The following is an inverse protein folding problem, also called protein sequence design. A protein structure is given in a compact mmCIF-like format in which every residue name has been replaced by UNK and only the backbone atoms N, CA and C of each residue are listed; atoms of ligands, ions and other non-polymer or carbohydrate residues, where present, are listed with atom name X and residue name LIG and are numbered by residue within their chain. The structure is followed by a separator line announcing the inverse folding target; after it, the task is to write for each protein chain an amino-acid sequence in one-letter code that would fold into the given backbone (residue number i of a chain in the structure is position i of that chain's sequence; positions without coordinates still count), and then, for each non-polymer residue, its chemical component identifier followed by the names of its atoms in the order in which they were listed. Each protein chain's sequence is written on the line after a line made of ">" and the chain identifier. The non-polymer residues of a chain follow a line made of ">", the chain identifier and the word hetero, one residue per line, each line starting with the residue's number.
data_IF_517386799022
#
_entry.id   IF_517386799022
#
_cell.length_a   1.000
_cell.length_b   1.000
_cell.length_c   1.000
_cell.angle_alpha   90.00
_cell.angle_beta   90.00
_cell.angle_gamma   90.00
#
_symmetry.space_group_name_H-M   'P 1'
#
loop_
_entity.id
_entity.type
_entity.pdbx_description
1 polymer ?
#
# COMPACT_ATOMS: atom_id res chain seq x y z
N UNK A 1 -13.21 12.56 21.60
CA UNK A 1 -13.97 11.25 21.56
C UNK A 1 -12.53 10.35 20.88
N UNK A 2 -12.18 9.32 22.31
CA UNK A 2 -10.96 8.50 22.26
C UNK A 2 -11.53 7.28 20.94
N UNK A 3 -11.19 7.57 19.71
CA UNK A 3 -11.42 6.20 18.99
C UNK A 3 -10.62 4.68 20.00
N UNK A 4 -11.72 3.93 19.91
CA UNK A 4 -11.24 2.23 20.30
C UNK A 4 -10.39 1.78 19.12
N UNK A 5 -8.95 1.12 19.32
CA UNK A 5 -8.38 0.47 18.37
C UNK A 5 -9.43 -0.69 17.70
N UNK A 6 -9.86 -1.57 18.34
CA UNK A 6 -11.36 -2.51 17.84
C UNK A 6 -11.84 -1.39 16.74
N UNK A 7 -12.41 -0.49 17.12
CA UNK A 7 -13.29 -0.10 16.24
C UNK A 7 -12.88 0.12 14.98
N UNK A 8 -12.08 1.01 14.80
CA UNK A 8 -11.15 2.06 13.60
C UNK A 8 -10.61 0.84 12.58
N UNK A 9 -10.43 -0.23 12.77
CA UNK A 9 -10.02 -1.40 11.96
C UNK A 9 -11.25 -2.55 11.32
N UNK A 10 -12.59 -2.77 12.56
CA UNK A 10 -13.68 -3.71 12.23
C UNK A 10 -14.55 -2.91 10.77
N UNK A 11 -13.74 -4.56 9.76
CA UNK A 11 -14.90 -4.64 8.88
C UNK A 11 -16.42 -5.15 9.44
N UNK A 12 -17.00 -4.30 8.23
CA UNK A 12 -18.81 -5.16 8.37
C UNK A 12 -19.02 -6.34 8.18
N UNK A 13 -19.23 -7.66 9.03
CA UNK A 13 -19.45 -9.03 8.76
C UNK A 13 -20.85 -8.72 7.73
N UNK A 14 -20.80 -10.04 7.22
CA UNK A 14 -22.00 -10.66 5.77
C UNK A 14 -23.58 -10.15 6.62
N UNK A 15 -23.51 -10.78 7.77
CA UNK A 15 -24.98 -10.39 8.38
C UNK A 15 -25.22 -9.29 8.49
N UNK A 16 -24.41 -8.37 8.82
CA UNK A 16 -24.35 -6.51 9.26
C UNK A 16 -24.81 -6.53 7.25
N UNK A 17 -23.62 -6.56 6.62
CA UNK A 17 -23.56 -5.75 4.88
C UNK A 17 -25.09 -6.36 4.90
N UNK A 18 -25.67 -7.50 4.54
CA UNK A 18 -27.28 -7.59 4.44
C UNK A 18 -28.18 -7.14 5.08
N UNK A 19 -27.84 -6.42 5.81
CA UNK A 19 -29.31 -6.00 6.75
C UNK A 19 -29.52 -4.23 6.56
N UNK A 20 -28.14 -3.54 5.23
CA UNK A 20 -28.72 -2.80 4.75
C UNK A 20 -30.12 -2.38 4.16
N UNK A 21 -30.57 -1.21 3.93
CA UNK A 21 -31.98 -0.82 3.25
C UNK A 21 -32.29 -1.54 1.87
N UNK A 22 -31.24 -1.29 1.06
CA UNK A 22 -31.35 -1.52 -0.18
C UNK A 22 -30.12 -2.78 -0.28
N UNK A 23 -30.22 -3.77 -0.87
CA UNK A 23 -29.41 -4.97 -1.49
C UNK A 23 -28.97 -5.31 -3.01
N UNK A 24 -28.37 -4.70 -3.69
CA UNK A 24 -28.23 -4.51 -5.15
C UNK A 24 -27.27 -6.02 -5.50
N UNK A 25 -28.01 -7.30 -6.76
CA UNK A 25 -26.85 -7.90 -7.33
C UNK A 25 -26.62 -7.27 -8.27
N UNK A 26 -25.10 -7.59 -8.79
CA UNK A 26 -24.43 -6.89 -9.89
C UNK A 26 -23.78 -7.71 -10.52
N UNK A 27 -23.42 -7.53 -11.92
CA UNK A 27 -23.13 -8.78 -12.57
C UNK A 27 -21.82 -8.60 -13.59
N UNK A 28 -21.87 -7.19 -13.65
CA UNK A 28 -21.16 -5.98 -14.75
C UNK A 28 -20.89 -4.91 -13.90
N UNK A 29 -20.29 -3.65 -14.75
CA UNK A 29 -19.40 -2.72 -14.00
C UNK A 29 -19.44 -2.07 -13.18
N UNK A 30 -18.86 -3.19 -12.43
CA UNK A 30 -18.66 -3.22 -10.61
C UNK A 30 -17.82 -1.99 -10.12
N UNK A 31 -16.89 -1.47 -10.93
CA UNK A 31 -16.08 -0.44 -9.97
C UNK A 31 -17.00 0.80 -10.19
N UNK A 32 -17.83 1.15 -11.08
CA UNK A 32 -18.87 2.58 -11.39
C UNK A 32 -20.20 1.94 -10.12
N UNK A 33 -20.57 0.70 -10.24
CA UNK A 33 -21.78 0.50 -9.37
C UNK A 33 -21.11 0.70 -7.79
N UNK A 34 -19.92 0.29 -7.31
CA UNK A 34 -19.71 0.13 -6.04
C UNK A 34 -18.85 1.65 -5.54
N UNK A 35 -18.64 1.90 -6.73
CA UNK A 35 -18.16 3.73 -6.48
C UNK A 35 -19.66 4.83 -5.94
N UNK A 36 -20.67 3.90 -6.53
CA UNK A 36 -21.84 4.72 -6.23
C UNK A 36 -22.78 4.38 -5.24
N UNK A 37 -22.24 3.02 -4.73
CA UNK A 37 -23.00 2.85 -3.19
C UNK A 37 -23.13 4.60 -2.08
N UNK A 38 -24.45 4.26 -2.09
CA UNK A 38 -25.11 5.12 -1.08
C UNK A 38 -24.18 4.46 0.43
N UNK A 39 -24.71 5.11 1.67
CA UNK A 39 -24.33 4.38 3.11
C UNK A 39 -25.33 4.06 3.58
N UNK A 40 -26.18 3.97 3.12
CA UNK A 40 -26.79 2.70 3.33
C UNK A 40 -27.55 1.42 1.91
N UNK A 41 -27.09 1.66 1.47
CA UNK A 41 -26.29 0.69 0.00
C UNK A 41 -25.90 -0.77 0.39
N UNK A 42 -25.85 -1.69 -0.24
CA UNK A 42 -24.87 -2.39 -0.40
C UNK A 42 -25.10 -3.33 -1.82
N UNK A 43 -23.65 -3.88 -2.28
CA UNK A 43 -23.88 -4.90 -3.33
C UNK A 43 -22.93 -6.39 -3.07
N UNK A 44 -23.97 -7.24 -4.22
CA UNK A 44 -23.58 -8.52 -4.15
C UNK A 44 -23.29 -8.70 -5.63
N UNK A 45 -21.85 -8.92 -5.52
CA UNK A 45 -21.54 -9.63 -6.54
C UNK A 45 -21.52 -10.65 -7.30
N UNK A 46 -21.91 -11.06 -8.34
CA UNK A 46 -22.38 -12.22 -8.62
C UNK A 46 -21.63 -12.83 -9.86
N UNK A 47 -20.56 -12.36 -9.97
CA UNK A 47 -19.49 -12.73 -11.28
C UNK A 47 -17.97 -13.23 -10.09
N UNK A 48 -17.27 -13.89 -11.01
CA UNK A 48 -15.97 -13.91 -10.33
C UNK A 48 -14.79 -13.50 -11.12
N UNK A 49 -14.20 -12.51 -9.88
CA UNK A 49 -13.01 -11.74 -10.03
C UNK A 49 -12.03 -12.01 -10.75
N UNK A 50 -11.55 -13.25 -10.20
CA UNK A 50 -10.01 -14.17 -10.28
C UNK A 50 -9.92 -14.61 -11.93
N UNK A 51 -9.44 -14.06 -12.47
CA UNK A 51 -9.18 -14.72 -14.06
C UNK A 51 -8.96 -16.12 -13.81
N UNK A 52 -9.54 -16.94 -14.24
CA UNK A 52 -9.11 -18.63 -14.61
C UNK A 52 -8.25 -18.73 -14.87
N UNK A 53 -7.62 -18.08 -16.25
CA UNK A 53 -6.40 -18.64 -16.65
C UNK A 53 -5.19 -18.12 -15.32
N UNK A 54 -5.31 -17.25 -14.50
CA UNK A 54 -4.71 -17.18 -13.65
C UNK A 54 -4.07 -18.43 -12.37
N UNK A 55 -5.20 -19.28 -12.89
CA UNK A 55 -5.00 -20.74 -11.57
C UNK A 55 -4.27 -21.82 -12.86
N UNK A 56 -2.96 -22.21 -12.06
CA UNK A 56 -2.37 -23.21 -12.59
C UNK A 56 -2.89 -24.09 -12.48
N UNK A 57 -3.04 -25.02 -13.28
CA UNK A 57 -3.54 -26.78 -13.06
C UNK A 57 -2.44 -27.27 -12.06
N UNK A 58 -3.08 -27.80 -11.06
CA UNK A 58 -2.30 -28.96 -10.19
C UNK A 58 -1.26 -29.85 -11.13
N UNK A 59 -0.50 -29.63 -10.75
CA UNK A 59 0.71 -30.56 -11.13
C UNK A 59 1.09 -31.23 -10.02
N UNK A 60 1.15 -30.87 -8.61
CA UNK A 60 0.83 -31.63 -7.57
C UNK A 60 0.40 -32.29 -6.48
N UNK A 61 -1.19 -32.34 -6.58
CA UNK A 61 -2.65 -32.60 -6.40
C UNK A 61 -2.78 -32.09 -4.90
N UNK A 62 -2.21 -31.29 -4.26
CA UNK A 62 -2.55 -30.14 -3.28
C UNK A 62 -2.74 -28.75 -4.49
N UNK A 63 -3.82 -28.08 -5.02
CA UNK A 63 -3.81 -27.07 -5.66
C UNK A 63 -3.84 -26.01 -4.47
N UNK A 64 -3.74 -24.92 -4.68
CA UNK A 64 -3.38 -23.71 -3.67
C UNK A 64 -4.95 -23.13 -3.81
N UNK A 65 -5.74 -22.03 -2.94
CA UNK A 65 -6.10 -21.28 -3.57
C UNK A 65 -6.37 -20.28 -4.50
N UNK A 66 -7.54 -20.08 -5.52
CA UNK A 66 -7.20 -19.15 -6.88
C UNK A 66 -6.62 -18.07 -6.48
N UNK A 67 -7.43 -17.49 -5.11
CA UNK A 67 -7.06 -15.76 -4.55
C UNK A 67 -5.24 -16.04 -4.34
N UNK A 68 -5.18 -17.25 -3.46
CA UNK A 68 -3.54 -17.32 -3.56
C UNK A 68 -2.01 -17.09 -4.35
N UNK A 69 -3.31 -18.23 -5.14
CA UNK A 69 -2.12 -17.91 -6.72
C UNK A 69 -2.11 -17.27 -7.05
N UNK A 70 -3.73 -16.30 -7.19
CA UNK A 70 -3.18 -14.71 -8.27
C UNK A 70 -2.49 -13.99 -7.51
N UNK A 71 -2.08 -13.97 -6.46
CA UNK A 71 -1.54 -12.86 -4.89
C UNK A 71 0.11 -13.29 -5.60
N UNK A 72 0.15 -14.55 -5.70
CA UNK A 72 1.55 -14.75 -5.71
C UNK A 72 2.34 -15.03 -7.34
N UNK A 73 1.07 -14.71 -8.37
CA UNK A 73 1.57 -15.08 -9.83
C UNK A 73 0.49 -14.52 -10.79
N UNK A 74 -0.31 -13.53 -10.70
CA UNK A 74 -0.85 -12.67 -11.41
C UNK A 74 -0.36 -11.96 -11.78
N UNK A 75 -0.88 -11.17 -12.97
CA UNK A 75 -0.22 -9.83 -13.89
C UNK A 75 -0.07 -9.12 -12.53
N UNK A 76 1.50 -8.10 -13.22
CA UNK A 76 2.13 -7.34 -12.05
C UNK A 76 2.40 -6.12 -13.07
N UNK A 77 2.27 -4.57 -12.36
CA UNK A 77 2.41 -3.70 -13.16
C UNK A 77 3.71 -3.21 -12.94
N UNK A 78 5.00 -3.02 -14.01
CA UNK A 78 6.43 -2.55 -14.24
C UNK A 78 6.43 -1.39 -14.69
N UNK A 79 6.97 -0.93 -13.06
CA UNK A 79 7.53 0.75 -13.32
C UNK A 79 8.77 0.29 -13.85
N UNK A 80 8.93 1.63 -15.02
CA UNK A 80 10.42 1.66 -15.92
C UNK A 80 11.28 1.39 -15.28
N UNK A 81 12.43 1.23 -15.50
CA UNK A 81 13.30 1.53 -14.42
C UNK A 81 14.47 2.56 -15.52
N UNK A 82 15.43 3.89 -15.34
CA UNK A 82 15.86 4.45 -15.90
C UNK A 82 16.78 3.87 -16.78
N UNK A 83 17.32 4.50 -17.82
CA UNK A 83 18.28 3.82 -18.20
C UNK A 83 19.52 5.52 -17.57
N UNK A 84 20.94 4.72 -17.88
CA UNK A 84 22.18 5.98 -17.52
C UNK A 84 21.80 7.18 -17.16
N UNK A 85 21.01 7.34 -19.01
CA UNK A 85 20.97 8.89 -19.59
C UNK A 85 19.78 9.02 -19.18
N UNK A 86 18.52 8.94 -18.49
CA UNK A 86 17.36 8.91 -18.05
C UNK A 86 17.65 9.48 -16.37
N UNK A 87 18.77 8.82 -15.93
CA UNK A 87 18.83 8.97 -14.55
C UNK A 87 18.62 10.65 -13.80
N UNK A 88 19.56 11.02 -14.85
CA UNK A 88 19.04 12.81 -13.95
C UNK A 88 18.14 13.82 -14.01
N UNK A 89 17.17 13.07 -15.22
CA UNK A 89 15.95 14.10 -15.12
C UNK A 89 14.95 12.89 -14.71
N UNK A 90 14.99 12.02 -14.51
CA UNK A 90 13.64 10.81 -13.72
C UNK A 90 13.76 11.52 -12.73
N UNK A 91 12.00 10.71 -12.49
CA UNK A 91 11.35 11.21 -10.86
C UNK A 91 10.41 9.75 -11.07
N UNK A 92 10.90 8.87 -10.13
CA UNK A 92 9.97 8.00 -9.38
C UNK A 92 8.48 7.72 -9.61
N UNK A 93 8.07 8.90 -9.00
CA UNK A 93 6.72 9.55 -8.99
C UNK A 93 6.43 9.51 -10.23
N UNK A 94 7.05 10.03 -11.29
CA UNK A 94 6.25 10.26 -12.27
C UNK A 94 6.31 8.99 -13.43
N UNK A 95 6.90 8.06 -12.98
CA UNK A 95 7.37 6.45 -13.81
C UNK A 95 5.91 5.76 -13.11
N UNK A 96 5.48 5.97 -12.21
CA UNK A 96 4.70 5.21 -11.19
C UNK A 96 3.66 5.64 -11.80
N UNK A 97 3.33 7.19 -12.04
CA UNK A 97 2.33 7.28 -12.77
C UNK A 97 1.98 6.76 -14.29
N UNK A 98 3.18 7.17 -15.18
CA UNK A 98 2.81 6.74 -16.48
C UNK A 98 2.77 5.07 -16.79
N UNK A 99 3.17 4.05 -15.60
CA UNK A 99 3.00 2.43 -15.62
C UNK A 99 1.47 2.50 -14.81
N UNK A 100 1.04 3.19 -14.42
CA UNK A 100 -0.53 3.13 -13.80
C UNK A 100 -1.45 3.53 -14.95
N UNK A 101 -1.05 4.58 -15.73
CA UNK A 101 -1.71 5.19 -16.92
C UNK A 101 -1.82 4.48 -18.18
N UNK A 102 -0.71 3.78 -18.41
CA UNK A 102 -0.21 2.56 -19.37
C UNK A 102 -1.57 1.45 -19.12
N UNK A 103 -1.57 1.06 -18.17
CA UNK A 103 -2.45 -0.68 -17.65
C UNK A 103 -3.25 -0.56 -19.06
N UNK A 104 -3.92 -2.18 -19.55
CA UNK A 104 -4.13 -2.59 -20.33
C UNK A 104 -5.48 -3.58 -19.94
N UNK A 105 -5.88 -3.90 -18.14
CA UNK A 105 -6.10 -4.68 -17.49
C UNK A 105 -6.66 -4.54 -16.58
N UNK A 106 -7.76 -5.56 -15.82
CA UNK A 106 -8.49 -4.67 -14.61
C UNK A 106 -8.05 -5.72 -13.28
N UNK A 107 -6.97 -6.70 -13.90
CA UNK A 107 -6.33 -7.77 -13.29
C UNK A 107 -5.11 -8.08 -12.65
N UNK A 108 -4.39 -6.64 -12.19
CA UNK A 108 -2.72 -6.93 -11.35
C UNK A 108 -3.03 -7.38 -10.27
N UNK A 109 -1.78 -7.55 -9.50
CA UNK A 109 -1.59 -7.72 -8.21
C UNK A 109 -0.12 -7.59 -7.29
N UNK A 110 -0.24 -5.87 -8.00
CA UNK A 110 0.76 -5.00 -7.47
C UNK A 110 1.81 -4.72 -8.27
N UNK A 111 2.18 -3.23 -8.17
CA UNK A 111 3.36 -2.42 -9.01
C UNK A 111 4.38 -3.09 -8.55
N UNK A 112 5.40 -2.88 -9.73
CA UNK A 112 6.88 -3.75 -9.03
C UNK A 112 7.98 -2.89 -9.81
N UNK A 113 8.91 -2.86 -9.29
CA UNK A 113 9.98 -1.71 -9.39
C UNK A 113 11.38 -2.76 -9.42
N UNK A 114 12.50 -2.64 -10.56
CA UNK A 114 13.82 -3.40 -9.83
C UNK A 114 14.72 -2.55 -9.96
N UNK A 115 15.33 -2.47 -8.39
CA UNK A 115 16.81 -1.88 -8.01
C UNK A 115 17.84 -1.94 -8.94
N UNK A 116 18.21 -0.64 -9.52
CA UNK A 116 19.13 -0.88 -10.45
C UNK A 116 20.94 -0.95 -10.18
N UNK A 117 20.75 -1.19 -8.96
CA UNK A 117 21.87 -0.82 -7.98
C UNK A 117 22.03 -0.87 -6.54
N UNK A 118 22.86 -1.66 -6.05
CA UNK A 118 23.20 -2.29 -5.02
C UNK A 118 23.36 -3.79 -5.18
N UNK A 119 23.20 -4.19 -3.06
CA UNK A 119 23.82 -5.64 -3.17
C UNK A 119 22.35 -6.12 -3.19
N UNK A 120 21.11 -5.95 -3.17
CA UNK A 120 20.04 -6.44 -3.49
C UNK A 120 18.92 -6.22 -4.75
N UNK A 121 19.36 -6.93 -5.95
CA UNK A 121 18.44 -6.19 -7.02
C UNK A 121 17.41 -7.13 -7.62
N UNK A 122 16.90 -7.57 -6.50
CA UNK A 122 15.76 -8.40 -6.22
C UNK A 122 14.37 -7.29 -6.88
N UNK A 123 13.64 -7.79 -7.39
CA UNK A 123 12.18 -6.90 -7.87
C UNK A 123 11.42 -6.22 -6.53
N UNK A 124 10.94 -5.27 -6.15
CA UNK A 124 10.10 -4.80 -4.72
C UNK A 124 8.77 -4.74 -5.43
N UNK A 125 7.97 -5.84 -5.16
CA UNK A 125 6.34 -5.60 -5.21
C UNK A 125 5.51 -4.67 -4.31
N UNK A 126 5.24 -3.71 -4.69
CA UNK A 126 3.65 -2.81 -3.52
C UNK A 126 1.87 -3.59 -4.16
N UNK A 127 1.78 -4.31 -3.39
CA UNK A 127 0.08 -4.33 -3.57
C UNK A 127 -0.52 -3.39 -3.27
N UNK A 128 -1.78 -2.76 -4.20
CA UNK A 128 -2.71 -1.70 -4.03
C UNK A 128 -2.78 -1.68 -2.67
N UNK A 129 -3.62 -2.80 -2.06
CA UNK A 129 -4.30 -3.38 -1.16
C UNK A 129 -3.11 -2.45 0.28
N UNK A 130 -2.30 -3.07 -0.02
CA UNK A 130 -1.08 -2.55 1.00
C UNK A 130 -0.81 -1.30 1.00
N UNK A 131 -0.56 -0.65 0.02
CA UNK A 131 -0.44 0.83 0.24
C UNK A 131 -1.84 1.65 1.19
N UNK A 132 -3.03 1.09 0.75
CA UNK A 132 -4.56 1.44 1.16
C UNK A 132 -4.69 1.14 3.73
N UNK A 133 -3.97 -0.23 3.31
CA UNK A 133 -4.04 -0.87 4.42
C UNK A 133 -2.95 -0.13 5.51
N UNK A 134 -1.67 0.34 4.76
CA UNK A 134 -0.52 1.17 5.25
C UNK A 134 -0.86 2.69 5.65
N UNK A 135 -1.40 3.00 4.92
CA UNK A 135 -2.22 4.37 4.28
C UNK A 135 -3.45 4.45 5.77
N UNK A 136 -4.25 3.66 6.21
CA UNK A 136 -5.35 3.94 7.22
C UNK A 136 -4.54 3.16 8.83
N UNK A 137 -3.21 2.53 8.51
CA UNK A 137 -2.47 2.20 9.90
C UNK A 137 -1.56 3.46 9.92
N UNK A 138 -1.10 3.76 9.32
CA UNK A 138 -0.63 5.58 9.37
C UNK A 138 -1.56 6.27 9.92
N UNK A 139 -2.72 6.94 9.53
CA UNK A 139 -3.57 7.45 9.83
C UNK A 139 -4.00 7.25 11.23
N UNK A 140 -4.32 6.07 11.72
CA UNK A 140 -4.76 5.79 13.04
C UNK A 140 -3.69 6.00 14.01
N UNK A 141 -2.31 5.68 13.72
CA UNK A 141 -0.98 5.79 14.83
C UNK A 141 -1.41 7.88 15.02
N UNK A 142 -1.35 8.56 13.85
CA UNK A 142 -1.67 9.64 14.10
C UNK A 142 -2.93 10.42 14.91
N UNK A 143 -4.36 9.22 14.89
CA UNK A 143 -5.36 9.65 15.39
C UNK A 143 -5.30 10.17 17.52
N UNK A 144 -4.63 9.01 17.64
CA UNK A 144 -4.31 8.20 19.23
C UNK A 144 -3.83 9.31 20.19
N UNK A 145 -2.88 10.44 19.06
CA UNK A 145 -2.34 11.63 20.02
C UNK A 145 -3.54 13.32 20.38
N UNK A 146 -4.26 13.25 19.50
CA UNK A 146 -5.37 14.73 19.55
C UNK A 146 -5.80 14.44 20.88
N UNK A 147 -5.65 13.35 21.98
CA UNK A 147 -6.96 13.45 22.48
C UNK A 147 -6.37 13.58 24.40
N UNK A 148 -5.02 13.42 24.46
CA UNK A 148 -4.02 13.57 25.97
C UNK A 148 -3.39 14.81 26.20
N UNK A 149 -3.92 15.67 27.09
CA UNK A 149 -3.47 16.44 27.70
C UNK A 149 -2.11 15.94 28.69
N UNK A 150 -0.84 15.57 28.52
CA UNK A 150 0.29 15.21 29.03
C UNK A 150 1.57 16.15 28.55
N UNK A 151 1.69 16.95 29.71
CA UNK A 151 2.86 17.46 29.72
C UNK A 151 4.39 16.46 29.47
N UNK A 152 4.75 16.28 28.07
CA UNK A 152 5.93 15.58 27.58
C UNK A 152 7.08 16.23 27.88
N UNK A 153 8.26 15.10 28.40
CA UNK A 153 9.64 15.33 28.11
C UNK A 153 10.39 15.01 27.10
N UNK A 154 11.07 15.94 26.67
CA UNK A 154 12.10 16.11 25.29
C UNK A 154 13.12 15.39 25.38
N UNK A 155 13.20 13.78 25.16
CA UNK A 155 14.66 13.44 24.49
C UNK A 155 15.01 13.37 22.97
N UNK A 156 14.93 14.83 22.74
CA UNK A 156 15.62 15.56 21.48
C UNK A 156 16.06 14.57 20.28
N UNK A 157 15.37 14.59 19.28
CA UNK A 157 15.83 15.57 17.94
C UNK A 157 15.20 15.29 17.14
N UNK A 158 15.03 16.58 16.52
CA UNK A 158 14.12 17.62 15.34
C UNK A 158 13.05 17.83 15.90
N UNK A 159 12.73 19.47 16.08
CA UNK A 159 12.09 20.06 16.25
C UNK A 159 10.38 20.63 15.58
N UNK A 160 9.33 19.48 15.84
CA UNK A 160 8.05 20.20 15.54
C UNK A 160 7.04 19.60 16.55
N UNK A 161 7.21 20.76 17.62
CA UNK A 161 6.66 20.15 19.10
C UNK A 161 5.34 19.56 18.98
N UNK A 162 4.51 19.22 18.12
CA UNK A 162 3.03 19.14 18.09
C UNK A 162 2.54 17.86 17.65
N UNK A 163 3.57 16.56 17.68
CA UNK A 163 3.15 15.26 16.59
C UNK A 163 4.23 13.96 17.56
N UNK A 164 2.68 13.77 18.16
CA UNK A 164 3.23 12.21 18.98
C UNK A 164 1.96 11.48 17.61
N UNK A 165 3.26 10.28 17.15
CA UNK A 165 2.73 9.47 16.45
C UNK A 165 3.42 8.04 17.22
N UNK A 166 2.68 6.86 17.33
CA UNK A 166 3.04 5.89 17.90
C UNK A 166 3.90 5.02 16.70
N UNK A 167 3.69 5.73 15.54
CA UNK A 167 5.09 4.92 14.68
C UNK A 167 6.57 5.96 15.41
N UNK A 168 7.39 5.14 15.80
CA UNK A 168 8.74 6.15 16.03
C UNK A 168 9.69 6.06 15.19
N UNK A 169 10.36 6.95 14.55
CA UNK A 169 11.36 7.04 13.76
C UNK A 169 12.22 7.57 13.99
N UNK A 170 13.55 6.54 13.96
CA UNK A 170 14.74 7.06 14.52
C UNK A 170 16.11 7.01 13.14
N UNK A 171 15.97 8.03 12.40
CA UNK A 171 16.67 8.79 11.07
C UNK A 171 18.68 8.14 11.84
N UNK A 172 19.18 8.37 10.49
CA UNK A 172 20.81 8.26 10.85
C UNK A 172 21.01 8.85 9.43
N UNK A 173 20.36 10.08 9.34
CA UNK A 173 20.57 10.83 8.43
C UNK A 173 21.67 11.58 8.31
N UNK A 174 22.00 12.02 9.26
CA UNK A 174 23.68 12.31 9.55
C UNK A 174 24.83 11.59 9.09
N UNK A 175 24.65 10.60 8.90
CA UNK A 175 25.92 9.92 8.99
C UNK A 175 26.65 9.80 7.49
N UNK A 176 27.96 9.41 7.69
CA UNK A 176 28.77 9.77 6.20
C UNK A 176 28.39 8.52 5.19
N UNK A 177 27.73 9.08 3.96
CA UNK A 177 27.70 7.84 3.21
C UNK A 177 25.77 8.25 2.67
N UNK A 178 25.41 9.16 3.55
CA UNK A 178 23.96 8.88 3.23
C UNK A 178 23.23 10.22 1.67
N UNK A 179 24.63 10.79 1.13
CA UNK A 179 24.25 11.63 -0.25
C UNK A 179 24.21 10.43 -1.44
N UNK A 180 25.01 9.01 -0.62
CA UNK A 180 25.23 8.44 -1.99
C UNK A 180 24.48 6.92 -1.72
N UNK A 181 23.93 6.81 -0.19
CA UNK A 181 23.25 5.50 -0.08
C UNK A 181 21.80 5.37 0.18
N UNK A 182 21.50 6.96 1.03
CA UNK A 182 20.75 7.61 1.35
C UNK A 182 20.62 6.90 3.00
N UNK A 183 19.39 7.11 3.68
CA UNK A 183 19.44 7.57 5.08
C UNK A 183 18.99 6.02 5.26
N UNK A 184 19.31 5.30 6.57
CA UNK A 184 18.81 3.86 8.01
C UNK A 184 18.18 5.14 8.25
N UNK A 185 16.87 4.15 8.32
CA UNK A 185 15.78 4.62 9.53
C UNK A 185 15.46 3.40 9.97
N UNK A 186 15.80 3.58 11.67
CA UNK A 186 15.13 2.40 12.22
C UNK A 186 13.42 2.66 12.85
N UNK A 187 12.55 1.87 12.49
CA UNK A 187 11.13 1.88 12.51
C UNK A 187 10.76 1.13 13.95
N UNK A 188 9.69 1.24 15.08
CA UNK A 188 8.66 1.05 15.52
C UNK A 188 7.40 1.39 15.33
N UNK A 189 6.60 0.53 15.28
CA UNK A 189 5.66 0.53 14.91
C UNK A 189 4.38 -0.19 15.80
N UNK A 190 3.24 0.31 15.47
CA UNK A 190 2.17 -0.79 16.76
C UNK A 190 2.10 -2.16 15.44
N UNK A 191 1.84 -3.23 16.01
CA UNK A 191 0.73 -4.26 15.57
C UNK A 191 -0.34 -3.73 15.26
N UNK A 192 -1.25 -4.26 14.34
CA UNK A 192 -2.15 -4.35 13.91
C UNK A 192 -3.25 -5.08 15.08
N UNK A 193 -2.88 -6.25 15.24
CA UNK A 193 -3.77 -7.47 16.17
C UNK A 193 -2.85 -7.55 17.01
N UNK A 194 -1.77 -7.48 17.70
CA UNK A 194 -1.21 -7.74 18.96
C UNK A 194 -1.12 -6.55 19.69
N UNK A 195 -0.38 -6.66 20.93
CA UNK A 195 0.00 -5.90 21.81
C UNK A 195 1.32 -4.97 21.65
N UNK A 196 2.37 -6.03 21.46
CA UNK A 196 3.80 -5.58 20.41
C UNK A 196 4.23 -4.73 19.54
N UNK A 197 5.05 -4.26 19.38
CA UNK A 197 5.18 -3.37 18.16
C UNK A 197 6.31 -4.11 17.42
N UNK A 198 6.17 -3.70 16.32
CA UNK A 198 7.16 -4.34 15.15
C UNK A 198 8.47 -3.27 15.47
N UNK A 199 9.69 -3.51 15.12
CA UNK A 199 10.95 -3.29 15.25
C UNK A 199 11.80 -3.30 13.47
N UNK A 200 12.06 -2.35 12.76
CA UNK A 200 12.52 -3.34 12.00
C UNK A 200 13.28 -1.90 10.86
N UNK A 201 14.18 -2.00 9.99
CA UNK A 201 14.23 -0.44 9.53
C UNK A 201 14.08 0.20 7.69
N UNK A 202 14.00 0.55 7.71
CA UNK A 202 14.38 1.21 6.16
C UNK A 202 15.40 1.52 5.65
N UNK A 203 15.70 1.06 5.11
CA UNK A 203 17.55 1.78 4.35
C UNK A 203 17.06 1.98 2.78
N UNK A 204 17.98 2.80 2.14
CA UNK A 204 18.31 3.98 1.03
C UNK A 204 16.69 4.46 0.94
N UNK A 205 16.46 5.38 2.24
CA UNK A 205 15.16 6.25 1.74
C UNK A 205 15.76 7.82 1.63
N UNK A 206 15.99 7.83 0.16
CA UNK A 206 16.42 9.08 -0.23
C UNK A 206 15.72 10.52 0.45
N UNK A 207 17.31 11.43 1.16
CA UNK A 207 16.93 12.28 1.95
C UNK A 207 17.32 13.52 1.46
N UNK A 208 18.47 13.68 0.81
CA UNK A 208 18.95 14.55 0.34
C UNK A 208 18.36 14.96 -0.99
N UNK A 209 18.23 16.29 -1.25
CA UNK A 209 18.69 16.51 -2.81
C UNK A 209 19.46 16.52 -3.63
N UNK A 210 20.27 15.57 -3.88
CA UNK A 210 21.50 15.50 -4.81
C UNK A 210 21.29 14.24 -6.09
N UNK A 211 22.01 14.44 -6.83
CA UNK A 211 22.42 13.70 -8.25
C UNK A 211 22.05 11.93 -7.97
N UNK A 212 22.35 11.52 -6.75
CA UNK A 212 21.77 10.15 -6.68
C UNK A 212 20.91 9.61 -5.95
N UNK A 213 20.07 10.43 -5.54
CA UNK A 213 18.24 10.50 -4.70
C UNK A 213 17.52 9.12 -5.86
N UNK A 214 17.56 9.83 -7.51
CA UNK A 214 17.48 8.15 -7.90
C UNK A 214 17.79 7.17 -7.60
N UNK A 215 19.13 6.99 -7.50
CA UNK A 215 19.84 5.48 -7.42
C UNK A 215 19.06 5.04 -6.10
N UNK A 216 19.28 6.32 -5.19
CA UNK A 216 18.90 5.76 -3.71
C UNK A 216 17.20 5.22 -3.76
N UNK A 217 16.95 5.95 -4.00
CA UNK A 217 14.81 5.47 -4.59
C UNK A 217 14.89 3.92 -4.56
N UNK A 218 15.64 3.90 -5.76
CA UNK A 218 15.24 2.39 -6.55
C UNK A 218 16.06 1.03 -5.57
N UNK A 219 17.16 1.46 -4.59
CA UNK A 219 17.48 0.77 -3.91
C UNK A 219 16.49 0.80 -2.54
N UNK A 220 15.90 1.12 -2.89
CA UNK A 220 15.02 1.19 -0.98
C UNK A 220 14.44 -0.44 -0.83
N UNK A 221 14.74 -0.36 0.71
CA UNK A 221 14.15 -1.77 1.15
C UNK A 221 13.80 -1.69 2.76
N UNK A 222 13.65 -2.95 3.15
CA UNK A 222 12.87 -2.98 4.23
C UNK A 222 13.14 -4.17 5.17
N UNK A 223 14.11 -4.26 6.34
CA UNK A 223 13.87 -5.42 7.39
C UNK A 223 12.92 -6.46 7.55
N UNK A 224 11.50 -5.73 7.47
CA UNK A 224 10.32 -5.64 8.29
C UNK A 224 9.83 -7.42 7.88
N UNK A 225 9.69 -8.42 8.52
CA UNK A 225 8.77 -9.64 8.37
C UNK A 225 7.71 -9.68 8.81
N UNK A 226 7.03 -10.32 7.93
CA UNK A 226 5.57 -10.63 9.17
C UNK A 226 4.58 -11.70 8.38
N UNK A 227 3.95 -11.93 8.92
CA UNK A 227 3.50 -13.60 8.37
C UNK A 227 2.60 -13.42 7.54
N UNK A 228 1.97 -12.24 7.16
CA UNK A 228 0.88 -12.31 5.94
C UNK A 228 2.11 -12.34 4.62
N UNK A 229 2.94 -11.85 4.59
CA UNK A 229 4.17 -11.85 3.20
C UNK A 229 4.46 -13.44 3.08
N UNK A 230 4.18 -14.47 3.83
CA UNK A 230 4.63 -16.32 3.84
C UNK A 230 3.97 -16.43 2.71
N UNK A 231 2.48 -16.25 2.44
CA UNK A 231 1.65 -16.96 1.68
C UNK A 231 1.76 -16.29 0.04
N UNK A 232 2.82 -15.66 -0.35
CA UNK A 232 2.62 -14.66 -1.38
C UNK A 232 4.50 -14.83 -1.63
N UNK A 233 5.50 -15.26 -0.96
CA UNK A 233 6.85 -15.71 -1.48
C UNK A 233 6.79 -16.57 -2.51
N UNK A 234 7.37 -15.97 -3.60
CA UNK A 234 8.23 -16.62 -4.81
C UNK A 234 9.17 -17.19 -4.27
N UNK A 235 9.69 -18.64 -4.61
CA UNK A 235 11.27 -18.72 -4.38
C UNK A 235 11.86 -19.40 -6.25
N UNK A 236 12.68 -18.93 -5.91
CA UNK A 236 13.72 -19.19 -7.73
C UNK A 236 13.24 -20.79 -8.41
N UNK A 237 13.40 -21.77 -6.57
CA UNK A 237 13.11 -22.87 -7.46
C UNK A 237 11.84 -23.74 -5.87
N UNK A 238 11.02 -24.74 -6.46
CA UNK A 238 10.45 -25.50 -5.39
C UNK A 238 11.37 -26.14 -4.61
N UNK A 239 12.87 -25.97 -4.91
CA UNK A 239 13.43 -26.87 -4.04
C UNK A 239 14.34 -25.80 -2.98
N UNK A 240 14.51 -24.40 -3.49
CA UNK A 240 14.99 -23.83 -2.82
C UNK A 240 14.07 -22.83 -1.79
N UNK A 241 14.19 -23.47 -0.60
CA UNK A 241 13.88 -22.26 0.61
C UNK A 241 14.66 -21.57 1.12
N UNK A 242 15.27 -20.16 0.58
CA UNK A 242 16.13 -19.22 0.72
C UNK A 242 16.13 -18.15 -0.02
N UNK A 243 15.89 -18.54 -1.42
CA UNK A 243 16.33 -17.53 -2.30
C UNK A 243 14.94 -17.19 -2.87
N UNK A 244 14.84 -16.06 -2.39
CA UNK A 244 12.90 -15.39 -2.19
C UNK A 244 13.67 -14.38 -3.35
N UNK A 245 12.91 -14.77 -4.89
CA UNK A 245 12.99 -14.24 -6.32
C UNK A 245 12.62 -12.58 -5.82
N UNK A 246 11.60 -12.10 -5.30
CA UNK A 246 10.83 -10.93 -5.05
C UNK A 246 10.67 -10.32 -3.60
N UNK A 247 10.67 -9.20 -3.24
CA UNK A 247 10.72 -8.82 -1.99
C UNK A 247 9.19 -8.01 -1.86
N UNK A 248 8.29 -8.13 -0.94
CA UNK A 248 7.10 -7.76 -1.09
C UNK A 248 6.84 -6.73 -0.31
N UNK A 249 6.58 -5.40 0.17
CA UNK A 249 6.51 -4.91 0.65
C UNK A 249 5.46 -4.76 1.63
N UNK A 250 5.02 -4.81 2.46
CA UNK A 250 3.53 -4.75 2.95
C UNK A 250 3.05 -3.33 3.81
N UNK A 251 1.71 -3.32 4.47
CA UNK A 251 1.15 -2.14 4.77
C UNK A 251 2.15 -1.37 6.09
N UNK A 252 2.84 -2.50 6.35
CA UNK A 252 3.68 -1.44 7.84
C UNK A 252 5.23 -1.01 7.08
N UNK A 253 5.82 -1.45 6.26
CA UNK A 253 5.87 -1.16 5.27
C UNK A 253 6.08 0.32 4.64
N UNK A 254 4.98 0.31 4.37
CA UNK A 254 4.22 1.76 3.49
C UNK A 254 3.70 2.69 4.96
N UNK A 255 3.23 2.56 5.70
CA UNK A 255 2.78 3.12 6.98
C UNK A 255 4.10 3.77 7.43
N UNK A 256 5.17 2.78 7.67
CA UNK A 256 6.69 3.45 8.14
C UNK A 256 7.27 4.92 6.95
N UNK A 257 6.80 4.44 5.96
CA UNK A 257 7.32 5.28 4.75
C UNK A 257 6.68 6.50 4.38
N UNK A 258 5.11 6.20 4.59
CA UNK A 258 4.53 7.51 4.87
C UNK A 258 4.83 8.27 6.33
N UNK A 259 5.12 8.07 7.31
CA UNK A 259 5.43 8.49 8.32
C UNK A 259 6.94 9.61 8.24
N UNK A 260 7.63 8.73 7.08
CA UNK A 260 9.31 9.37 6.78
C UNK A 260 8.88 10.09 6.15
N UNK A 261 8.00 10.64 5.26
CA UNK A 261 7.46 11.69 4.20
C UNK A 261 7.35 12.51 4.95
N UNK A 262 5.95 12.48 6.11
CA UNK A 262 5.70 13.30 6.67
C UNK A 262 6.63 14.14 7.50
N UNK A 263 7.59 13.42 8.16
CA UNK A 263 8.44 13.71 9.00
C UNK A 263 9.62 14.95 8.45
N UNK A 264 9.99 14.44 7.00
CA UNK A 264 10.91 15.44 6.18
C UNK A 264 10.15 16.44 5.71
N UNK A 265 8.53 16.03 5.55
CA UNK A 265 7.72 17.47 4.85
C UNK A 265 7.27 18.31 5.50
N UNK A 266 7.36 18.13 7.16
CA UNK A 266 7.52 19.40 7.92
C UNK A 266 8.87 20.24 8.05
N UNK A 267 9.59 19.45 7.74
CA UNK A 267 11.22 20.18 7.71
C UNK A 267 11.28 21.41 6.62
N UNK A 268 10.51 21.19 5.96
CA UNK A 268 10.11 21.92 4.81
C UNK A 268 11.13 20.29 3.03
N UNK A 269 11.49 19.71 4.04
CA UNK A 269 12.52 18.35 2.91
C UNK A 269 10.99 17.64 2.10
N UNK A 270 10.83 17.72 0.49
CA UNK A 270 9.84 16.95 0.18
C UNK A 270 10.84 15.75 -0.49
N UNK A 271 12.06 15.51 -0.84
CA UNK A 271 12.90 14.69 -1.41
C UNK A 271 11.62 12.99 -1.31
N UNK A 272 11.20 13.02 -0.03
CA UNK A 272 11.35 11.29 0.29
C UNK A 272 9.63 10.89 -0.28
N UNK A 273 9.18 12.33 -0.57
CA UNK A 273 7.21 12.18 -1.47
C UNK A 273 7.80 11.94 -2.74
N UNK A 274 8.77 12.53 -3.19
CA UNK A 274 9.61 12.91 -4.94
C UNK A 274 9.72 11.35 -5.66
N UNK A 275 10.64 11.15 -3.90
CA UNK A 275 11.45 10.00 -4.74
C UNK A 275 10.02 8.69 -4.44
N UNK A 276 9.39 8.54 -4.18
CA UNK A 276 8.93 7.19 -3.50
C UNK A 276 8.13 7.01 -4.85
N UNK A 277 8.47 5.65 -4.91
CA UNK A 277 7.88 4.27 -5.69
C UNK A 277 6.13 3.89 -5.02
N UNK A 278 6.03 4.12 -3.69
CA UNK A 278 4.91 3.70 -2.97
C UNK A 278 3.75 4.28 -3.42
N UNK A 279 2.63 3.69 -3.89
CA UNK A 279 1.50 4.38 -4.48
C UNK A 279 0.39 5.10 -3.24
N UNK A 280 0.16 6.24 -3.21
CA UNK A 280 0.07 6.88 -1.90
C UNK A 280 -1.54 7.34 -2.19
N UNK A 281 -2.88 5.98 -1.63
CA UNK A 281 -4.08 6.77 -1.84
C UNK A 281 -4.34 7.90 -1.79
N UNK A 282 -5.44 8.12 -2.47
CA UNK A 282 -6.21 9.94 -2.80
C UNK A 282 -7.45 9.24 -1.52
N UNK A 283 -8.02 10.47 -1.10
CA UNK A 283 -9.57 10.22 -0.64
C UNK A 283 -10.25 9.28 -1.39
N UNK A 284 -10.62 9.50 -2.31
CA UNK A 284 -11.29 8.81 -3.48
C UNK A 284 -11.02 7.39 -3.50
N UNK A 285 -9.71 6.60 -3.63
CA UNK A 285 -9.29 5.41 -3.18
C UNK A 285 -9.71 5.04 -1.80
N UNK A 286 -9.80 5.76 -0.81
CA UNK A 286 -10.10 5.29 0.76
C UNK A 286 -12.13 5.17 0.58
N UNK A 287 -12.37 5.94 -0.02
CA UNK A 287 -13.94 6.01 -0.11
C UNK A 287 -14.30 4.60 -0.82
N UNK A 288 -13.90 4.35 -2.02
CA UNK A 288 -14.02 3.05 -2.56
C UNK A 288 -13.45 2.01 -2.07
N UNK A 289 -12.33 1.97 -1.09
CA UNK A 289 -11.75 0.63 -0.29
C UNK A 289 -12.62 0.30 1.02
N UNK A 290 -13.10 1.57 1.47
CA UNK A 290 -13.70 1.35 2.49
C UNK A 290 -15.42 0.76 2.22
N UNK A 291 -15.67 1.42 0.89
CA UNK A 291 -16.64 0.31 0.62
C UNK A 291 -16.92 -0.89 0.43
N UNK A 292 -15.20 -1.35 -0.49
CA UNK A 292 -15.48 -2.51 -0.58
C UNK A 292 -15.48 -3.83 0.66
N UNK A 293 -14.59 -3.06 1.92
CA UNK A 293 -14.86 -3.65 3.35
C UNK A 293 -16.03 -3.79 3.59
N UNK A 294 -16.65 -2.88 3.81
CA UNK A 294 -18.30 -2.67 4.45
C UNK A 294 -19.53 -3.00 4.02
N UNK A 295 -19.54 -2.64 2.42
CA UNK A 295 -20.48 -2.28 1.78
C UNK A 295 -20.85 -3.73 0.48
N UNK A 296 -19.52 -4.65 0.09
CA UNK A 296 -19.50 -5.48 -0.96
C UNK A 296 -19.25 -6.93 -0.52
N UNK A 297 -19.91 -7.48 -1.18
CA UNK A 297 -19.97 -9.05 -0.63
C UNK A 297 -19.95 -9.54 -2.01
N UNK A 298 -19.48 -11.14 -2.32
CA UNK A 298 -19.66 -11.69 -3.50
C UNK A 298 -19.91 -13.09 -3.07
N UNK A 299 -20.61 -13.46 -4.26
CA UNK A 299 -21.36 -14.80 -4.29
C UNK A 299 -20.78 -15.88 -4.45
N UNK A 300 -20.07 -17.25 -3.96
CA UNK A 300 -19.29 -17.96 -3.81
C UNK A 300 -19.66 -19.37 -3.52
N UNK A 301 -20.49 -20.13 -4.69
CA UNK A 301 -21.22 -21.58 -4.46
C UNK A 301 -22.15 -21.36 -3.72
N UNK A 302 -22.92 -20.55 -4.02
CA UNK A 302 -24.35 -20.23 -3.76
C UNK A 302 -24.39 -19.13 -2.28
N UNK A 303 -23.26 -19.41 -1.48
CA UNK A 303 -23.17 -18.52 -0.12
C UNK A 303 -22.80 -17.26 -0.69
N UNK A 304 -23.19 -16.27 -0.09
CA UNK A 304 -22.38 -14.83 -0.07
C UNK A 304 -21.00 -14.58 1.22
N UNK A 305 -19.97 -13.77 0.60
CA UNK A 305 -18.88 -13.93 1.83
C UNK A 305 -18.08 -12.44 1.27
N UNK A 306 -17.37 -11.77 2.35
CA UNK A 306 -16.70 -10.87 1.86
C UNK A 306 -15.75 -10.84 0.73
N UNK A 307 -15.42 -9.74 0.31
CA UNK A 307 -14.33 -10.21 -0.62
C UNK A 307 -12.87 -10.35 0.14
N UNK A 308 -12.35 -11.57 -0.37
CA UNK A 308 -10.68 -11.76 -0.02
C UNK A 308 -9.60 -10.69 -0.47
N UNK A 309 -8.49 -10.78 -0.17
CA UNK A 309 -7.59 -9.59 -0.39
C UNK A 309 -7.12 -9.34 -2.05
N UNK A 310 -7.55 -10.69 -2.64
CA UNK A 310 -6.82 -10.94 -3.85
C UNK A 310 -8.04 -10.27 -4.99
N UNK A 311 -9.54 -10.11 -4.60
CA UNK A 311 -10.24 -9.76 -5.19
C UNK A 311 -10.25 -7.94 -5.06
N UNK A 312 -10.12 -7.73 -3.77
CA UNK A 312 -9.93 -6.22 -3.38
C UNK A 312 -9.02 -5.80 -4.14
N UNK A 313 -7.87 -6.63 -4.55
CA UNK A 313 -6.78 -5.73 -5.29
C UNK A 313 -7.30 -5.84 -6.77
N UNK A 314 -7.72 -6.88 -7.40
CA UNK A 314 -8.59 -6.77 -8.79
C UNK A 314 -9.84 -5.61 -9.12
N UNK A 315 -10.43 -5.46 -8.07
CA UNK A 315 -11.10 -4.15 -7.95
C UNK A 315 -10.58 -2.85 -7.89
N UNK A 316 -9.39 -2.46 -6.94
CA UNK A 316 -8.49 -1.29 -6.78
C UNK A 316 -7.75 -1.06 -8.07
N UNK A 317 -7.56 -2.35 -8.60
CA UNK A 317 -6.75 -1.64 -10.12
C UNK A 317 -7.79 -1.85 -10.74
N UNK A 318 -9.31 -2.14 -11.27
CA UNK A 318 -9.87 -1.64 -12.33
C UNK A 318 -10.58 -0.55 -12.12
N UNK A 319 -10.90 0.22 -10.36
CA UNK A 319 -10.59 1.76 -10.20
C UNK A 319 -9.43 2.32 -10.83
N UNK A 320 -8.56 2.11 -10.37
CA UNK A 320 -7.01 2.71 -11.53
C UNK A 320 -7.41 2.73 -13.33
N UNK A 321 -7.63 1.67 -13.57
CA UNK A 321 -8.12 1.07 -15.35
C UNK A 321 -9.21 2.67 -15.42
N UNK A 322 -9.82 2.25 -14.83
CA UNK A 322 -12.07 3.59 -14.86
C UNK A 322 -11.27 4.39 -14.85
N UNK A 323 -10.34 4.96 -14.31
CA UNK A 323 -9.84 6.69 -14.16
C UNK A 323 -8.22 7.04 -14.96
N UNK A 324 -7.91 5.87 -15.85
CA UNK A 324 -7.50 6.07 -16.62
C UNK A 324 -7.28 7.92 -18.14
N UNK A 325 -6.53 8.27 -18.63
CA UNK A 325 -6.72 9.80 -19.09
C UNK A 325 -6.59 10.84 -18.31
N UNK A 326 -5.83 10.67 -17.26
CA UNK A 326 -5.21 12.19 -16.68
C UNK A 326 -3.79 12.05 -17.39
N UNK A 327 -3.45 13.43 -17.49
CA UNK A 327 -2.57 14.44 -18.50
C UNK A 327 -1.76 14.38 -17.63
N UNK A 328 -1.67 14.35 -16.06
CA UNK A 328 -0.55 14.54 -15.15
C UNK A 328 -0.89 13.90 -13.92
N UNK A 329 0.63 13.55 -13.49
CA UNK A 329 0.67 12.80 -11.81
C UNK A 329 -0.58 13.29 -10.67
N UNK A 330 -0.28 14.75 -10.48
CA UNK A 330 -1.25 15.41 -9.67
C UNK A 330 -2.39 15.45 -10.08
N UNK A 331 -2.98 14.90 -11.39
CA UNK A 331 -4.70 15.07 -11.51
C UNK A 331 -5.02 13.57 -11.56
N UNK A 332 -3.95 12.56 -11.42
CA UNK A 332 -4.58 11.07 -11.12
C UNK A 332 -5.48 10.91 -10.11
N UNK A 333 -6.53 10.36 -10.38
CA UNK A 333 -7.75 10.69 -8.97
C UNK A 333 -7.60 9.14 -7.90
N UNK A 334 -6.73 8.26 -8.22
CA UNK A 334 -6.70 7.42 -7.11
C UNK A 334 -5.30 7.20 -6.18
N UNK A 335 -3.64 6.85 -6.93
CA UNK A 335 -2.67 6.76 -5.81
C UNK A 335 -1.92 8.22 -5.95
N UNK A 336 -2.10 9.07 -6.64
CA UNK A 336 -1.28 10.24 -6.33
C UNK A 336 -1.76 10.86 -5.58
N UNK A 337 -1.99 11.44 -4.06
CA UNK A 337 -2.38 12.14 -3.34
C UNK A 337 -2.08 13.41 -3.28
N UNK A 338 -2.77 14.29 -3.59
CA UNK A 338 -2.25 16.14 -3.27
C UNK A 338 -3.03 16.77 -2.94
N UNK A 339 -2.02 17.82 -1.85
CA UNK A 339 -2.93 18.61 -0.75
C UNK A 339 -3.15 17.94 0.45
N UNK A 340 -4.12 16.73 0.71
CA UNK A 340 -4.79 16.45 1.74
C UNK A 340 -3.55 15.42 1.83
N UNK A 341 -3.61 16.00 3.69
CA UNK A 341 -2.30 14.92 4.28
C UNK A 341 -3.33 13.34 4.32
N UNK A 342 -2.64 12.34 4.23
CA UNK A 342 -3.03 10.87 4.63
C UNK A 342 -3.58 10.59 5.97
N UNK A 343 -3.38 11.44 6.93
CA UNK A 343 -3.36 11.41 8.10
C UNK A 343 -4.95 12.04 8.16
N UNK A 344 -5.21 12.84 7.42
CA UNK A 344 -6.47 13.40 7.53
C UNK A 344 -7.80 13.28 6.83
N UNK A 345 -7.47 11.86 6.04
CA UNK A 345 -8.43 11.06 5.43
C UNK A 345 -9.55 10.69 6.44
N UNK A 346 -10.68 10.57 5.91
CA UNK A 346 -12.07 10.27 6.47
C UNK A 346 -12.24 8.65 6.27
N UNK A 347 -11.51 7.85 7.53
CA UNK A 347 -12.03 6.65 7.66
C UNK A 347 -13.05 6.64 7.74
N UNK A 348 -14.29 5.83 7.20
CA UNK A 348 -15.39 5.51 7.78
C UNK A 348 -15.60 4.34 8.80
N UNK A 349 -15.74 4.55 10.18
CA UNK A 349 -15.90 3.76 11.35
C UNK A 349 -17.15 3.58 11.78
#
# INVERSE_FOLDING_TARGET
>A
MSIDKKTFFKERSPGQIKKFSTVKNISDEYVHEIEAIELDEAVILETQLIPKQNVRKKKFGKGFSPSREFRKYGGEVHIKSPTLEEIASFRPVDARFEAMESIDAKAYNGLVFTPFSGDDLRPRKIPLIESLEGAKLYAYACLKHRDEDEPFSISNYFQDKHFKSIIELFPYDDARGVEMDGAEIDVKMPSRHKTGRYKFKLTSVPVIDNENKQKISYSFNSTHECDSKRGIIRFKHPQAEGERNLVTLDSHDVAAYLAVIDMYSRQGNIIPLEQSQIPIPTQRTVDFYEKLNNNVLIKDNGKTRPLNLAEKEILLWGLVYKTQGSEKPEDHPTFFAKGTKVRDYQWRV
#
